data_IF_399382033918
#
_entry.id   IF_399382033918
#
_cell.length_a   1.000
_cell.length_b   1.000
_cell.length_c   1.000
_cell.angle_alpha   90.00
_cell.angle_beta   90.00
_cell.angle_gamma   90.00
#
_symmetry.space_group_name_H-M   'P 1'
#
loop_
_entity.id
_entity.type
_entity.pdbx_description
1 polymer ?
#
# COMPACT_ATOMS: atom_id res chain seq x y z
N UNK A 1 -78.75 -29.92 35.16
CA UNK A 1 -79.53 -29.30 36.25
C UNK A 1 -78.72 -28.11 35.81
N UNK A 2 -80.23 -26.43 35.18
CA UNK A 2 -79.89 -25.31 34.54
C UNK A 2 -79.13 -24.82 35.82
N UNK A 3 -77.99 -23.80 35.96
CA UNK A 3 -77.15 -22.95 36.92
C UNK A 3 -77.99 -22.11 36.81
N UNK A 4 -78.56 -21.67 38.13
CA UNK A 4 -79.20 -19.85 38.51
C UNK A 4 -77.75 -19.64 39.47
N UNK A 5 -77.64 -18.61 38.35
CA UNK A 5 -76.67 -17.19 39.39
C UNK A 5 -77.66 -15.96 39.89
N UNK A 6 -77.14 -15.84 41.04
CA UNK A 6 -77.97 -14.07 41.90
C UNK A 6 -77.21 -13.30 41.03
N UNK A 7 -78.33 -12.39 40.89
CA UNK A 7 -77.92 -10.37 40.03
C UNK A 7 -77.28 -10.06 41.16
N UNK A 8 -76.01 -9.58 41.20
CA UNK A 8 -75.60 -9.20 42.54
C UNK A 8 -75.86 -7.66 42.46
N UNK A 9 -76.27 -7.11 42.12
CA UNK A 9 -77.07 -5.77 41.94
C UNK A 9 -78.39 -5.57 42.98
N UNK A 10 -79.33 -6.40 42.49
CA UNK A 10 -80.60 -7.04 42.83
C UNK A 10 -81.11 -7.88 43.96
N UNK A 11 -80.27 -9.08 43.56
CA UNK A 11 -80.46 -10.27 44.80
C UNK A 11 -81.54 -11.42 43.72
N UNK A 12 -81.68 -10.86 43.18
CA UNK A 12 -83.24 -11.57 42.18
C UNK A 12 -81.98 -13.11 41.26
N UNK A 13 -82.46 -14.58 41.82
CA UNK A 13 -82.05 -15.51 41.59
C UNK A 13 -82.59 -15.90 39.34
N UNK A 14 -81.72 -15.66 38.79
CA UNK A 14 -82.08 -15.94 37.23
C UNK A 14 -80.84 -16.94 36.81
N UNK A 15 -81.50 -17.67 35.71
CA UNK A 15 -80.84 -18.68 35.16
C UNK A 15 -79.62 -18.02 34.49
N UNK A 16 -78.68 -18.57 34.44
CA UNK A 16 -77.10 -18.26 33.94
C UNK A 16 -77.43 -17.66 32.53
N UNK A 17 -78.19 -18.45 31.73
CA UNK A 17 -78.49 -17.63 30.34
C UNK A 17 -79.10 -16.58 30.17
N UNK A 18 -80.51 -16.05 31.22
CA UNK A 18 -81.03 -15.01 30.84
C UNK A 18 -80.08 -13.98 31.50
N UNK A 19 -79.42 -14.40 32.30
CA UNK A 19 -79.02 -13.37 33.00
C UNK A 19 -78.38 -11.74 32.27
N UNK A 20 -77.53 -11.88 30.94
CA UNK A 20 -77.50 -11.10 30.19
C UNK A 20 -78.58 -10.08 29.34
N UNK A 21 -79.46 -10.71 29.48
CA UNK A 21 -80.89 -10.25 29.14
C UNK A 21 -81.60 -9.28 30.52
N UNK A 22 -81.38 -9.98 31.41
CA UNK A 22 -81.57 -9.24 32.95
C UNK A 22 -80.83 -7.69 32.93
N UNK A 23 -80.03 -7.90 32.87
CA UNK A 23 -79.26 -6.54 33.10
C UNK A 23 -79.16 -5.86 32.04
N UNK A 24 -79.41 -6.02 30.48
CA UNK A 24 -79.72 -5.12 29.98
C UNK A 24 -81.37 -4.43 30.02
N UNK A 25 -82.36 -5.08 30.24
CA UNK A 25 -83.44 -4.85 30.92
C UNK A 25 -83.80 -4.06 32.24
N UNK A 26 -83.11 -4.48 33.02
CA UNK A 26 -83.42 -3.81 34.65
C UNK A 26 -82.27 -2.81 34.75
N UNK A 27 -80.99 -2.93 34.25
CA UNK A 27 -79.77 -2.29 34.80
C UNK A 27 -79.54 -1.69 33.89
N UNK A 28 -79.93 -1.04 32.60
CA UNK A 28 -79.80 -0.24 31.42
C UNK A 28 -78.82 0.48 31.67
N UNK A 29 -78.18 0.92 32.61
CA UNK A 29 -76.96 2.51 32.94
C UNK A 29 -76.00 2.06 33.13
N UNK A 30 -75.61 0.16 33.59
CA UNK A 30 -75.02 0.10 34.01
C UNK A 30 -74.13 -1.50 33.35
N UNK A 31 -74.60 -1.67 31.99
CA UNK A 31 -74.69 -2.58 31.51
C UNK A 31 -73.64 -2.62 30.55
N UNK A 32 -72.88 -1.68 30.10
CA UNK A 32 -71.63 -1.15 29.55
C UNK A 32 -70.33 -1.96 30.80
N UNK A 33 -70.16 -1.63 31.20
CA UNK A 33 -68.91 -1.66 32.69
C UNK A 33 -68.67 -3.12 32.60
N UNK A 34 -69.26 -4.32 32.65
CA UNK A 34 -69.19 -5.42 32.46
C UNK A 34 -68.65 -6.05 30.98
N UNK A 35 -68.43 -5.68 30.03
CA UNK A 35 -68.57 -6.07 28.77
C UNK A 35 -66.96 -5.63 28.01
N UNK A 36 -65.99 -4.91 29.16
CA UNK A 36 -65.04 -5.07 28.99
C UNK A 36 -64.12 -6.52 28.87
N UNK A 37 -63.83 -7.02 27.88
CA UNK A 37 -62.89 -8.40 28.19
C UNK A 37 -61.65 -8.06 28.93
N UNK A 38 -61.51 -9.03 29.61
CA UNK A 38 -60.00 -9.33 30.14
C UNK A 38 -58.97 -9.15 29.25
N UNK A 39 -57.63 -8.25 29.88
CA UNK A 39 -56.50 -8.56 29.02
C UNK A 39 -55.90 -9.72 28.86
N UNK A 40 -55.83 -10.62 27.54
CA UNK A 40 -55.11 -11.50 27.14
C UNK A 40 -54.12 -11.29 27.49
N UNK A 41 -53.13 -12.10 27.76
CA UNK A 41 -51.88 -12.11 28.39
C UNK A 41 -51.12 -12.46 26.96
N UNK A 42 -50.70 -11.77 26.41
CA UNK A 42 -50.21 -11.67 25.10
C UNK A 42 -48.91 -12.68 24.79
N UNK A 43 -48.61 -13.40 24.00
CA UNK A 43 -47.91 -14.50 23.96
C UNK A 43 -46.50 -13.82 23.46
N UNK A 44 -45.40 -14.13 23.83
CA UNK A 44 -43.98 -13.26 23.12
C UNK A 44 -44.09 -13.33 22.01
N UNK A 45 -44.44 -12.17 20.83
CA UNK A 45 -44.11 -12.01 19.88
C UNK A 45 -42.38 -12.09 19.58
N UNK A 46 -42.68 -13.14 18.45
CA UNK A 46 -41.16 -13.72 18.23
C UNK A 46 -40.66 -12.22 17.53
N UNK A 47 -40.12 -11.55 17.95
CA UNK A 47 -39.09 -10.52 17.16
C UNK A 47 -38.67 -10.79 16.08
N UNK A 48 -39.00 -10.53 14.99
CA UNK A 48 -38.15 -10.53 13.81
C UNK A 48 -36.96 -9.42 14.01
N UNK A 49 -36.14 -10.14 14.67
CA UNK A 49 -34.91 -9.48 14.47
C UNK A 49 -34.52 -8.46 13.14
N UNK A 50 -35.14 -7.11 12.57
CA UNK A 50 -34.90 -6.24 11.79
C UNK A 50 -33.23 -6.28 11.43
N UNK A 51 -32.59 -6.68 11.27
CA UNK A 51 -31.45 -6.27 10.88
C UNK A 51 -31.28 -5.14 10.16
N UNK A 52 -31.12 -4.05 11.00
CA UNK A 52 -30.96 -2.26 10.16
C UNK A 52 -30.11 -2.12 9.43
N UNK A 53 -30.30 -2.71 7.47
CA UNK A 53 -29.75 -2.55 6.35
C UNK A 53 -28.81 -0.87 6.61
N UNK A 54 -28.99 -0.46 7.51
CA UNK A 54 -28.69 0.62 7.53
C UNK A 54 -27.22 1.02 8.53
N UNK A 55 -26.63 0.00 9.13
CA UNK A 55 -25.47 -0.78 10.17
C UNK A 55 -24.73 -1.36 9.12
N UNK A 56 -25.33 -2.18 8.35
CA UNK A 56 -24.13 -2.95 7.33
C UNK A 56 -23.41 -2.06 6.54
N UNK A 57 -24.79 -0.78 6.10
CA UNK A 57 -24.45 0.54 5.20
C UNK A 57 -23.10 1.02 5.51
N UNK A 58 -23.36 1.46 6.68
CA UNK A 58 -22.23 2.52 7.36
C UNK A 58 -21.04 1.78 7.86
N UNK A 59 -21.66 0.52 8.16
CA UNK A 59 -20.08 -0.45 8.28
C UNK A 59 -18.95 -0.55 7.60
N UNK A 60 -20.22 -0.82 5.94
CA UNK A 60 -18.80 -0.65 4.91
C UNK A 60 -18.54 0.62 4.30
N UNK A 61 -19.17 1.46 4.66
CA UNK A 61 -18.60 2.82 4.12
C UNK A 61 -17.03 2.82 5.26
N UNK A 62 -17.63 2.55 6.78
CA UNK A 62 -16.11 2.65 7.36
C UNK A 62 -15.26 2.54 7.07
N UNK A 63 -15.55 0.73 6.98
CA UNK A 63 -14.93 -0.44 6.01
C UNK A 63 -13.94 0.65 4.90
N UNK A 64 -14.65 0.88 4.14
CA UNK A 64 -14.49 1.54 2.53
C UNK A 64 -13.43 2.69 2.87
N UNK A 65 -13.61 3.47 4.04
CA UNK A 65 -12.94 4.61 4.30
C UNK A 65 -11.39 4.06 4.90
N UNK A 66 -11.73 3.13 5.67
CA UNK A 66 -10.11 2.39 6.35
C UNK A 66 -9.23 1.82 5.17
N UNK A 67 -10.34 1.23 4.34
CA UNK A 67 -9.04 0.99 3.08
C UNK A 67 -8.58 1.65 2.39
N UNK A 68 -9.19 2.62 1.72
CA UNK A 68 -8.69 3.71 1.22
C UNK A 68 -7.31 4.60 2.11
N UNK A 69 -7.58 4.80 2.95
CA UNK A 69 -6.68 5.42 4.18
C UNK A 69 -5.33 4.79 4.11
N UNK A 70 -5.05 3.12 4.40
CA UNK A 70 -4.27 2.58 4.14
C UNK A 70 -3.54 2.68 3.08
N UNK A 71 -4.27 2.25 1.70
CA UNK A 71 -4.12 2.48 0.49
C UNK A 71 -3.17 3.66 0.29
N UNK A 72 -3.85 4.57 0.81
CA UNK A 72 -3.13 6.06 0.02
C UNK A 72 -1.96 6.33 1.20
N UNK A 73 -1.45 5.92 2.24
CA UNK A 73 -0.39 5.94 3.28
C UNK A 73 0.50 4.88 2.25
N UNK A 74 0.39 4.09 2.18
CA UNK A 74 1.09 2.96 1.26
C UNK A 74 1.46 3.87 0.38
N UNK A 75 0.96 4.16 -0.83
CA UNK A 75 1.28 5.02 -2.39
C UNK A 75 2.23 6.18 -1.47
N UNK A 76 1.77 6.94 -0.78
CA UNK A 76 2.53 7.99 0.03
C UNK A 76 3.54 7.47 0.50
N UNK A 77 3.67 6.88 0.81
CA UNK A 77 5.35 5.81 1.51
C UNK A 77 6.35 5.78 0.74
N UNK A 78 5.82 5.05 -0.40
CA UNK A 78 7.30 4.01 -1.67
C UNK A 78 6.99 5.53 -2.63
N UNK A 79 5.88 6.58 -3.02
CA UNK A 79 6.47 7.54 -3.56
C UNK A 79 7.63 8.63 -2.88
N UNK A 80 7.77 8.75 -1.51
CA UNK A 80 8.12 9.81 -1.08
C UNK A 80 10.03 9.73 -0.95
N UNK A 81 10.60 10.65 -1.41
CA UNK A 81 12.17 10.11 -2.00
C UNK A 81 12.50 10.69 0.14
N UNK A 82 13.26 9.32 0.32
CA UNK A 82 14.13 8.92 1.41
C UNK A 82 15.39 9.49 1.38
N UNK A 83 16.04 9.28 0.15
CA UNK A 83 17.50 9.51 -0.10
C UNK A 83 18.06 10.09 -1.02
N UNK A 84 18.70 10.85 -1.88
CA UNK A 84 18.88 11.53 -2.83
C UNK A 84 20.56 11.86 -2.72
N UNK A 85 21.15 11.42 -3.49
CA UNK A 85 22.65 11.70 -3.79
C UNK A 85 23.06 11.49 -5.42
N UNK A 86 23.68 12.18 -5.58
CA UNK A 86 24.09 12.68 -7.01
C UNK A 86 26.08 12.53 -7.16
N UNK A 87 26.37 11.50 -7.44
CA UNK A 87 27.41 10.81 -7.87
C UNK A 87 27.75 10.62 -9.36
N UNK A 88 28.56 11.38 -9.82
CA UNK A 88 29.21 11.75 -11.12
C UNK A 88 29.75 10.60 -11.86
N UNK A 89 29.54 10.15 -12.55
CA UNK A 89 30.28 8.85 -13.59
C UNK A 89 31.07 9.53 -14.94
N UNK A 90 31.83 8.96 -15.12
CA UNK A 90 32.55 9.14 -16.39
C UNK A 90 33.15 7.88 -16.44
N UNK A 91 33.69 7.54 -18.15
CA UNK A 91 34.35 6.15 -18.58
C UNK A 91 35.14 7.01 -19.66
N UNK A 92 36.43 5.97 -19.29
CA UNK A 92 37.42 6.39 -20.10
C UNK A 92 38.25 4.93 -20.92
N UNK A 93 37.55 4.90 -22.04
CA UNK A 93 38.41 3.77 -22.89
C UNK A 93 39.80 4.16 -23.99
N UNK A 94 40.89 3.92 -23.46
CA UNK A 94 41.97 4.03 -23.97
C UNK A 94 42.43 5.47 -24.18
N UNK A 95 41.66 6.39 -23.35
CA UNK A 95 41.98 8.03 -23.65
C UNK A 95 40.85 8.43 -24.63
N UNK A 96 39.86 7.83 -24.65
CA UNK A 96 38.72 8.31 -24.98
C UNK A 96 37.57 8.10 -24.56
N UNK A 97 36.94 9.51 -24.43
CA UNK A 97 35.56 9.58 -23.07
C UNK A 97 34.15 8.95 -23.65
N UNK A 98 33.84 7.91 -23.26
CA UNK A 98 32.72 7.27 -23.73
C UNK A 98 31.40 8.23 -23.29
N UNK A 99 30.33 7.98 -23.98
CA UNK A 99 29.30 8.63 -22.97
C UNK A 99 28.28 7.33 -22.05
N UNK A 100 27.93 8.31 -21.26
CA UNK A 100 26.66 7.76 -20.20
C UNK A 100 25.41 8.11 -20.95
N UNK A 101 24.34 6.85 -20.93
CA UNK A 101 23.34 7.36 -21.80
C UNK A 101 22.30 8.08 -20.52
N UNK A 102 21.43 9.26 -21.32
CA UNK A 102 19.86 9.52 -20.77
C UNK A 102 19.39 8.45 -19.94
N UNK A 103 18.35 8.37 -19.61
CA UNK A 103 17.44 8.21 -19.25
C UNK A 103 17.81 6.40 -18.67
N UNK A 104 18.50 6.28 -18.01
CA UNK A 104 19.23 5.17 -17.24
C UNK A 104 17.89 4.67 -16.18
N UNK A 105 17.73 3.36 -16.25
CA UNK A 105 16.92 3.13 -15.31
C UNK A 105 15.20 4.15 -15.30
N UNK A 106 14.84 4.58 -16.65
CA UNK A 106 13.75 4.92 -16.83
C UNK A 106 13.30 4.64 -18.29
N UNK A 107 13.97 4.65 -19.28
CA UNK A 107 13.53 4.37 -20.57
C UNK A 107 13.67 2.38 -20.81
N UNK A 108 12.81 1.88 -21.09
CA UNK A 108 12.24 0.39 -20.94
C UNK A 108 13.60 -0.37 -21.81
N UNK A 109 14.42 -0.22 -23.12
CA UNK A 109 15.51 -0.60 -23.30
C UNK A 109 16.88 -0.40 -22.61
N UNK A 110 16.83 0.52 -21.13
CA UNK A 110 17.98 1.10 -20.42
C UNK A 110 17.65 0.98 -19.19
N UNK A 111 16.43 0.00 -18.98
CA UNK A 111 16.62 -0.30 -17.56
C UNK A 111 16.32 -2.10 -17.60
N UNK A 112 17.15 -2.75 -17.49
CA UNK A 112 17.63 -3.78 -17.56
C UNK A 112 17.51 -5.04 -16.81
N UNK A 113 17.66 -4.31 -14.79
CA UNK A 113 17.74 -4.95 -14.22
C UNK A 113 16.43 -4.22 -13.27
N UNK A 114 15.48 -4.76 -12.99
CA UNK A 114 13.89 -4.79 -12.19
C UNK A 114 14.36 -5.01 -10.76
N UNK A 115 15.86 -5.67 -10.26
CA UNK A 115 16.06 -6.05 -8.90
C UNK A 115 15.63 -5.11 -8.04
N UNK A 116 15.70 -3.61 -8.27
CA UNK A 116 15.80 -3.00 -7.31
C UNK A 116 14.40 -2.00 -7.11
N UNK A 117 13.60 -2.67 -8.39
CA UNK A 117 12.58 -1.42 -8.48
C UNK A 117 11.76 -1.19 -7.34
N UNK A 118 11.49 -2.12 -5.95
CA UNK A 118 10.64 -1.76 -5.26
C UNK A 118 11.26 -0.57 -4.35
N UNK A 119 12.54 -0.22 -5.10
CA UNK A 119 13.19 0.87 -3.76
C UNK A 119 13.12 2.02 -4.45
N UNK A 120 12.47 1.68 -5.75
CA UNK A 120 12.65 3.28 -6.81
C UNK A 120 11.37 4.02 -6.40
N UNK A 121 11.13 5.53 -6.59
CA UNK A 121 9.89 6.79 -6.58
C UNK A 121 9.28 6.65 -7.95
N UNK A 122 7.74 6.49 -8.03
CA UNK A 122 7.09 7.04 -9.44
C UNK A 122 7.40 6.25 -10.68
N UNK A 123 7.72 4.56 -9.89
CA UNK A 123 8.09 3.83 -11.01
C UNK A 123 9.04 3.73 -11.61
N UNK A 124 10.29 4.31 -11.47
CA UNK A 124 11.45 4.32 -11.83
C UNK A 124 12.36 3.71 -10.81
N UNK A 125 13.55 3.29 -12.00
CA UNK A 125 14.68 3.01 -10.99
C UNK A 125 14.85 3.55 -9.94
N UNK A 126 15.72 3.04 -8.40
CA UNK A 126 16.40 4.39 -7.63
C UNK A 126 17.43 4.57 -7.78
N UNK A 127 18.13 4.00 -9.01
CA UNK A 127 19.53 4.73 -9.54
C UNK A 127 19.24 4.94 -11.15
N UNK A 128 19.12 6.56 -11.70
CA UNK A 128 18.77 6.51 -13.01
C UNK A 128 19.60 7.66 -13.46
N UNK A 129 19.50 8.14 -14.73
CA UNK A 129 20.34 9.15 -15.22
C UNK A 129 19.20 10.05 -15.77
N UNK A 130 19.26 11.05 -15.87
CA UNK A 130 17.96 12.32 -16.75
C UNK A 130 19.12 12.45 -18.15
N UNK A 131 19.95 12.81 -18.07
CA UNK A 131 20.71 13.53 -19.07
C UNK A 131 22.21 12.56 -19.49
N UNK A 132 22.73 12.92 -20.42
CA UNK A 132 24.07 12.16 -20.87
C UNK A 132 25.54 13.41 -20.39
N UNK A 133 25.22 13.69 -19.20
CA UNK A 133 26.01 14.22 -18.19
C UNK A 133 26.91 13.44 -17.48
N UNK A 134 26.41 12.00 -17.21
CA UNK A 134 26.89 11.09 -16.25
C UNK A 134 26.37 11.27 -15.03
N UNK A 135 25.73 12.47 -14.53
CA UNK A 135 24.77 11.95 -13.08
C UNK A 135 24.34 11.10 -12.63
N UNK A 136 24.72 10.05 -11.85
CA UNK A 136 23.51 9.41 -11.50
C UNK A 136 22.78 9.99 -10.18
N UNK A 137 21.21 9.96 -10.35
CA UNK A 137 20.42 10.15 -9.59
C UNK A 137 20.26 9.16 -8.68
N UNK A 138 20.21 8.53 -7.10
CA UNK A 138 20.19 7.66 -6.51
C UNK A 138 18.74 8.57 -5.17
N UNK A 139 17.75 7.93 -5.98
CA UNK A 139 16.44 8.74 -5.29
C UNK A 139 15.36 7.21 -5.22
N UNK A 140 15.48 7.33 -4.04
CA UNK A 140 15.10 5.93 -3.01
C UNK A 140 13.93 6.44 -2.22
N UNK A 141 12.98 5.33 -2.11
CA UNK A 141 11.84 5.60 -0.86
C UNK A 141 12.85 5.14 0.45
N UNK A 142 13.94 4.63 0.56
CA UNK A 142 14.59 3.86 1.51
C UNK A 142 16.30 4.45 1.40
N UNK A 143 16.67 4.48 2.60
CA UNK A 143 18.22 4.91 2.76
C UNK A 143 18.28 3.17 2.85
N UNK A 144 19.83 3.39 2.35
CA UNK A 144 20.55 2.26 2.33
C UNK A 144 21.87 2.46 1.49
N UNK A 145 22.81 1.56 1.58
CA UNK A 145 23.85 2.00 1.03
C UNK A 145 23.44 1.33 -0.62
N UNK A 146 23.56 1.85 -2.03
CA UNK A 146 23.68 1.71 -3.11
C UNK A 146 24.79 1.62 -3.27
N UNK A 147 25.15 0.92 -4.51
CA UNK A 147 26.80 0.78 -5.16
C UNK A 147 26.07 0.96 -6.72
N UNK A 148 27.82 1.19 -7.33
CA UNK A 148 27.86 1.14 -8.77
C UNK A 148 28.08 0.02 -9.87
N UNK A 149 28.01 -1.00 -8.88
CA UNK A 149 27.70 -2.07 -9.37
C UNK A 149 25.81 -2.89 -9.72
N UNK A 150 25.24 -2.10 -8.98
CA UNK A 150 23.72 -2.32 -8.88
C UNK A 150 23.47 -0.99 -10.13
N UNK A 151 23.73 -0.24 -10.00
CA UNK A 151 23.61 0.89 -11.26
C UNK A 151 24.07 0.15 -12.52
N UNK A 152 25.41 0.03 -12.80
CA UNK A 152 25.86 -1.02 -14.33
C UNK A 152 24.86 -2.21 -14.15
N UNK A 153 24.02 -2.68 -13.22
CA UNK A 153 23.14 -3.85 -13.19
C UNK A 153 21.73 -3.48 -13.88
N UNK A 154 21.47 -2.06 -13.46
CA UNK A 154 20.26 -1.29 -13.56
C UNK A 154 20.23 -1.39 -15.63
N UNK A 155 21.16 -0.52 -15.74
CA UNK A 155 21.90 -0.44 -17.18
C UNK A 155 21.86 -1.68 -18.31
N UNK A 156 22.02 -2.98 -17.53
CA UNK A 156 22.39 -4.12 -18.23
C UNK A 156 23.83 -4.39 -18.81
N UNK A 157 24.86 -2.88 -18.32
CA UNK A 157 26.33 -2.99 -18.58
C UNK A 157 27.13 -3.70 -16.86
N UNK A 158 28.30 -4.10 -17.33
CA UNK A 158 29.04 -4.50 -16.02
C UNK A 158 30.61 -3.99 -16.36
N UNK A 159 30.96 -4.48 -15.21
CA UNK A 159 33.01 -3.97 -15.23
C UNK A 159 33.34 -4.82 -14.25
N UNK A 160 34.49 -5.69 -15.07
CA UNK A 160 35.33 -6.53 -14.27
C UNK A 160 36.44 -6.31 -15.19
N UNK A 161 37.80 -7.39 -14.62
CA UNK A 161 38.82 -7.40 -15.29
C UNK A 161 39.22 -8.17 -16.38
N UNK A 162 37.77 -8.19 -17.18
CA UNK A 162 38.41 -8.66 -19.10
C UNK A 162 37.23 -7.81 -19.97
N UNK A 163 36.28 -6.75 -19.13
CA UNK A 163 35.72 -5.60 -19.71
C UNK A 163 34.89 -4.42 -18.38
N UNK A 164 34.65 -3.22 -19.25
CA UNK A 164 34.46 -2.05 -18.90
C UNK A 164 33.08 -1.52 -19.86
N UNK A 165 32.20 -1.39 -18.91
CA UNK A 165 31.11 -1.41 -19.98
C UNK A 165 30.58 -1.74 -21.34
N UNK A 166 31.01 -3.04 -21.58
CA UNK A 166 30.91 -3.22 -23.14
C UNK A 166 32.02 -3.65 -23.74
N UNK A 167 33.47 -2.79 -23.09
CA UNK A 167 34.62 -2.56 -23.67
C UNK A 167 35.54 -3.96 -23.06
N UNK A 168 35.83 -4.66 -24.41
CA UNK A 168 37.31 -5.51 -24.34
C UNK A 168 38.27 -4.98 -23.24
N UNK A 169 38.76 -5.77 -21.95
CA UNK A 169 40.13 -5.49 -21.93
C UNK A 169 41.04 -6.30 -22.69
N UNK A 170 42.25 -5.88 -23.20
CA UNK A 170 43.13 -6.57 -23.78
C UNK A 170 44.43 -7.19 -23.25
N UNK A 171 44.89 -8.24 -23.50
CA UNK A 171 46.15 -8.72 -22.75
C UNK A 171 46.71 -7.08 -22.47
N UNK A 172 47.53 -7.44 -21.47
CA UNK A 172 48.56 -6.25 -21.04
C UNK A 172 48.04 -5.57 -20.23
N UNK A 173 46.17 -4.98 -20.90
CA UNK A 173 45.57 -3.96 -19.96
C UNK A 173 45.49 -4.02 -18.81
N UNK A 174 44.68 -3.15 -18.20
CA UNK A 174 43.68 -2.76 -16.89
C UNK A 174 42.60 -2.06 -16.81
N UNK A 175 41.29 -2.68 -16.33
CA UNK A 175 40.41 -2.30 -15.32
C UNK A 175 40.52 -1.72 -14.17
N UNK A 176 40.02 -0.20 -14.26
CA UNK A 176 40.46 0.79 -13.56
C UNK A 176 39.22 1.32 -11.93
N UNK A 177 39.13 1.51 -11.27
CA UNK A 177 38.07 2.16 -10.85
C UNK A 177 38.77 3.28 -9.89
N UNK A 178 38.41 4.56 -10.05
CA UNK A 178 38.84 6.02 -9.18
C UNK A 178 37.73 6.00 -8.60
N UNK A 179 37.79 6.57 -7.44
CA UNK A 179 36.74 7.49 -6.89
C UNK A 179 37.57 8.42 -6.45
N UNK A 180 37.18 9.75 -6.51
CA UNK A 180 37.91 10.71 -6.26
C UNK A 180 39.04 10.82 -6.31
N UNK A 181 39.67 10.45 -7.12
CA UNK A 181 40.90 10.12 -7.76
C UNK A 181 41.78 9.31 -6.88
N UNK A 182 41.36 8.46 -5.91
CA UNK A 182 41.75 7.57 -5.49
C UNK A 182 41.31 6.06 -6.53
N UNK A 183 42.35 5.48 -6.58
CA UNK A 183 42.31 3.88 -7.13
C UNK A 183 42.00 2.88 -6.14
N UNK A 184 40.52 2.28 -6.89
CA UNK A 184 39.54 1.06 -6.11
C UNK A 184 39.69 -0.31 -6.26
N UNK A 185 39.68 -1.16 -5.71
CA UNK A 185 39.64 -2.60 -6.26
C UNK A 185 38.41 -2.64 -7.29
N UNK A 186 38.23 -3.30 -8.12
CA UNK A 186 37.20 -4.21 -8.73
C UNK A 186 36.45 -5.20 -8.26
N UNK A 187 37.59 -5.53 -7.17
CA UNK A 187 36.35 -6.67 -6.33
C UNK A 187 35.51 -5.57 -4.98
N UNK A 188 35.99 -4.62 -4.91
CA UNK A 188 34.96 -4.00 -3.56
C UNK A 188 34.01 -3.21 -4.14
N UNK A 189 33.02 -3.42 -3.41
CA UNK A 189 31.77 -2.69 -3.47
C UNK A 189 31.70 -0.82 -3.07
N UNK A 190 31.74 -0.20 -4.35
CA UNK A 190 31.68 1.49 -4.28
C UNK A 190 30.63 2.01 -4.43
N UNK A 191 30.19 1.86 -2.95
CA UNK A 191 28.81 2.75 -2.37
C UNK A 191 28.39 4.41 -2.88
N UNK A 192 27.71 4.74 -3.30
CA UNK A 192 27.45 5.98 -3.60
C UNK A 192 27.15 7.14 -2.72
N UNK A 193 28.32 7.90 -2.31
CA UNK A 193 27.96 8.85 -1.66
C UNK A 193 27.66 10.30 -2.53
N UNK A 194 27.31 11.52 -1.86
CA UNK A 194 26.69 12.48 -2.75
C UNK A 194 27.58 13.26 -3.64
N UNK A 195 27.72 13.97 -4.64
CA UNK A 195 28.83 14.64 -5.59
C UNK A 195 30.07 13.87 -5.39
N UNK A 196 30.54 12.51 -4.98
CA UNK A 196 31.74 11.67 -5.26
C UNK A 196 32.17 11.56 -7.22
N UNK A 197 32.99 11.40 -7.18
CA UNK A 197 32.89 11.50 -8.85
C UNK A 197 33.91 10.09 -8.98
N UNK A 198 33.23 9.46 -10.32
CA UNK A 198 33.82 8.08 -10.44
C UNK A 198 34.03 7.96 -11.84
N UNK A 199 35.28 7.35 -11.60
CA UNK A 199 35.89 7.46 -12.90
C UNK A 199 36.09 5.40 -13.23
N UNK A 200 35.41 4.89 -14.37
CA UNK A 200 35.65 3.24 -14.58
C UNK A 200 36.57 3.81 -16.07
N UNK A 201 37.91 3.25 -16.12
CA UNK A 201 39.07 3.15 -16.83
C UNK A 201 39.24 2.07 -17.48
N UNK A 202 39.83 2.11 -19.22
CA UNK A 202 41.01 1.17 -19.29
C UNK A 202 42.26 1.99 -20.06
N UNK A 203 42.75 2.19 -18.91
CA UNK A 203 44.03 3.13 -19.39
C UNK A 203 44.84 2.94 -21.17
N UNK A 204 45.07 4.15 -21.39
CA UNK A 204 46.24 4.14 -22.82
C UNK A 204 47.31 3.24 -22.69
N UNK A 205 47.92 2.68 -23.10
CA UNK A 205 49.64 2.23 -23.20
C UNK A 205 49.88 1.13 -22.30
N UNK A 206 48.63 0.40 -21.65
CA UNK A 206 49.27 -0.70 -21.06
C UNK A 206 49.07 0.18 -19.55
N UNK A 207 49.41 1.19 -18.91
CA UNK A 207 49.36 1.52 -17.35
C UNK A 207 48.91 1.12 -16.31
N UNK A 208 49.30 0.66 -15.23
CA UNK A 208 48.96 0.32 -14.27
C UNK A 208 48.00 0.93 -13.49
N UNK A 209 46.75 0.89 -13.07
CA UNK A 209 45.59 1.66 -12.07
C UNK A 209 46.36 2.49 -10.94
N UNK A 210 47.32 3.63 -12.17
CA UNK A 210 47.45 4.70 -11.08
C UNK A 210 46.98 6.61 -11.09
N UNK A 211 46.77 6.47 -10.01
CA UNK A 211 45.87 8.02 -9.74
C UNK A 211 45.78 9.07 -10.83
N UNK A 212 45.00 9.35 -11.43
CA UNK A 212 45.05 10.43 -12.36
C UNK A 212 45.93 11.71 -11.72
N UNK A 213 46.99 12.36 -12.27
CA UNK A 213 48.05 13.45 -12.36
C UNK A 213 47.49 14.50 -12.38
#
# INVERSE_FOLDING_TARGET
MSEVDICPICGEPIKRKNLKRHFGKVHPKRASSFLQPKPETGSPKKGRIRRPRRILFYALIGISIILVSVAATEVVSVNTIRMHVHPQLSILIRGASETVPANIGIDRDLWRDHSLARFGVNGLSPLLTRDSSGTIHVESNTVRDFTLYEFLSVWGESMDYSQVVGNPVQPGESACIFVDEQSISLSSEVVFVDQQKIILEIPSNSQPCSAIS
#
